data_IF_221435194345
#
_entry.id   IF_221435194345
#
_cell.length_a   1.000
_cell.length_b   1.000
_cell.length_c   1.000
_cell.angle_alpha   90.00
_cell.angle_beta   90.00
_cell.angle_gamma   90.00
#
_symmetry.space_group_name_H-M   'P 1'
#
loop_
_entity.id
_entity.type
_entity.pdbx_description
1 polymer ?
#
# COMPACT_ATOMS: atom_id res chain seq x y z
N UNK A 1 -25.12 -4.44 -37.62
CA UNK A 1 -23.75 -3.84 -38.21
C UNK A 1 -24.31 -2.61 -38.94
N UNK A 2 -24.50 -1.53 -37.65
CA UNK A 2 -24.11 -0.09 -38.84
C UNK A 2 -23.47 0.75 -38.17
N UNK A 3 -22.47 1.65 -37.80
CA UNK A 3 -21.84 2.26 -37.02
C UNK A 3 -22.30 3.90 -37.06
N UNK A 4 -22.44 4.14 -36.01
CA UNK A 4 -22.13 5.48 -35.75
C UNK A 4 -22.13 7.39 -36.77
N UNK A 5 -23.78 7.16 -36.61
CA UNK A 5 -24.47 8.70 -37.77
C UNK A 5 -25.04 9.76 -36.94
N UNK A 6 -24.66 9.57 -35.57
CA UNK A 6 -24.77 11.03 -34.96
C UNK A 6 -24.17 11.57 -34.10
N UNK A 7 -22.91 12.12 -34.14
CA UNK A 7 -22.22 13.16 -33.53
C UNK A 7 -22.68 14.24 -33.49
N UNK A 8 -22.75 14.94 -32.72
CA UNK A 8 -23.47 16.64 -32.81
C UNK A 8 -22.93 17.45 -33.59
N UNK A 9 -23.12 18.35 -34.16
CA UNK A 9 -22.74 19.05 -34.99
C UNK A 9 -21.14 20.18 -34.39
N UNK A 10 -21.02 20.54 -33.09
CA UNK A 10 -19.67 20.72 -32.45
C UNK A 10 -18.74 19.83 -32.40
N UNK A 11 -19.61 18.44 -32.49
CA UNK A 11 -18.55 17.35 -31.74
C UNK A 11 -17.46 17.43 -33.09
N UNK A 12 -18.34 17.40 -34.45
CA UNK A 12 -17.16 17.72 -35.72
C UNK A 12 -16.72 18.86 -36.12
N UNK A 13 -17.55 19.97 -35.80
CA UNK A 13 -16.73 21.04 -35.82
C UNK A 13 -14.94 20.91 -34.87
N UNK A 14 -15.11 20.41 -33.61
CA UNK A 14 -14.24 20.54 -32.52
C UNK A 14 -13.14 19.41 -33.58
N UNK A 15 -13.30 18.01 -33.88
CA UNK A 15 -12.30 17.47 -34.58
C UNK A 15 -11.84 17.64 -35.75
N UNK A 16 -12.34 18.79 -36.54
CA UNK A 16 -11.92 19.43 -37.88
C UNK A 16 -10.92 19.95 -37.25
N UNK A 17 -11.68 21.20 -36.66
CA UNK A 17 -10.30 22.20 -35.99
C UNK A 17 -8.95 21.59 -35.05
N UNK A 18 -9.19 19.87 -34.30
CA UNK A 18 -8.00 19.61 -33.85
C UNK A 18 -7.07 18.86 -34.60
N UNK A 19 -7.82 18.64 -36.24
CA UNK A 19 -7.18 17.79 -37.27
C UNK A 19 -6.18 19.24 -37.77
N UNK A 20 -6.60 20.32 -37.45
CA UNK A 20 -5.99 21.14 -38.68
C UNK A 20 -5.03 21.88 -38.09
N UNK A 21 -5.07 21.75 -36.84
CA UNK A 21 -4.26 22.83 -35.39
C UNK A 21 -2.81 21.45 -35.74
N UNK A 22 -3.11 20.24 -36.09
CA UNK A 22 -2.43 18.98 -35.37
C UNK A 22 -1.92 18.98 -34.18
N UNK A 23 -3.19 18.93 -33.44
CA UNK A 23 -3.68 19.13 -31.98
C UNK A 23 -2.43 17.54 -31.74
N UNK A 24 -2.67 16.66 -32.00
CA UNK A 24 -2.11 15.12 -31.69
C UNK A 24 -0.21 15.99 -31.45
N UNK A 25 0.05 16.53 -32.58
CA UNK A 25 1.11 16.58 -32.58
C UNK A 25 1.79 17.65 -31.18
N UNK A 26 0.61 18.27 -31.02
CA UNK A 26 1.27 19.44 -30.34
C UNK A 26 0.73 18.85 -28.62
N UNK A 27 0.08 17.92 -28.62
CA UNK A 27 -0.22 17.05 -26.72
C UNK A 27 1.30 16.34 -27.21
N UNK A 28 1.73 15.44 -28.26
CA UNK A 28 3.22 14.91 -27.80
C UNK A 28 4.01 15.89 -27.09
N UNK A 29 4.35 16.88 -27.88
CA UNK A 29 5.51 18.09 -27.19
C UNK A 29 5.04 18.52 -25.85
N UNK A 30 3.59 18.49 -25.71
CA UNK A 30 3.42 19.07 -24.41
C UNK A 30 3.64 17.83 -23.10
N UNK A 31 3.64 16.44 -23.64
CA UNK A 31 3.70 15.15 -22.90
C UNK A 31 5.15 14.82 -22.29
N UNK A 32 5.99 15.75 -23.00
CA UNK A 32 7.51 15.71 -22.60
C UNK A 32 7.73 16.49 -21.46
N UNK A 33 7.09 17.61 -21.32
CA UNK A 33 6.87 18.48 -20.19
C UNK A 33 5.96 17.90 -18.72
N UNK A 34 5.29 16.59 -18.89
CA UNK A 34 4.63 16.56 -18.05
C UNK A 34 5.21 15.74 -16.95
N UNK A 35 5.15 16.31 -15.49
CA UNK A 35 5.86 15.92 -14.73
C UNK A 35 5.33 14.46 -14.07
N UNK A 36 3.91 14.34 -13.94
CA UNK A 36 2.95 13.33 -13.00
C UNK A 36 2.15 12.88 -13.60
N UNK A 37 1.83 12.09 -13.11
CA UNK A 37 0.06 10.90 -13.73
C UNK A 37 -0.85 11.68 -14.32
N UNK A 38 -0.88 12.86 -12.86
CA UNK A 38 -2.09 14.08 -13.04
C UNK A 38 -2.17 14.49 -14.22
N UNK A 39 -0.79 14.94 -14.47
CA UNK A 39 -0.59 15.51 -15.41
C UNK A 39 -0.86 15.01 -17.08
N UNK A 40 -0.24 13.41 -16.54
CA UNK A 40 -0.40 13.01 -18.33
C UNK A 40 -2.22 12.99 -18.13
N UNK A 41 -2.92 12.76 -17.40
CA UNK A 41 -4.30 12.32 -17.77
C UNK A 41 -4.67 13.63 -17.75
N UNK A 42 -4.53 15.14 -17.33
CA UNK A 42 -4.55 16.19 -17.61
C UNK A 42 -4.68 16.48 -19.09
N UNK A 43 -3.79 16.16 -19.68
CA UNK A 43 -3.22 16.33 -20.81
C UNK A 43 -4.29 15.36 -22.38
N UNK A 44 -4.39 14.37 -21.77
CA UNK A 44 -5.46 13.47 -22.37
C UNK A 44 -7.16 13.36 -21.77
N UNK A 45 -7.19 14.14 -21.56
CA UNK A 45 -8.64 14.84 -20.90
C UNK A 45 -8.81 16.42 -21.71
N UNK A 46 -7.63 17.16 -22.44
CA UNK A 46 -7.51 18.47 -22.46
C UNK A 46 -8.57 18.40 -23.93
N UNK A 47 -9.41 18.96 -23.77
CA UNK A 47 -10.21 19.37 -25.01
C UNK A 47 -10.51 21.02 -25.21
N UNK A 48 -11.23 21.09 -26.37
CA UNK A 48 -11.42 22.58 -26.73
C UNK A 48 -12.15 23.12 -25.30
N UNK A 49 -12.40 24.45 -24.52
CA UNK A 49 -12.65 24.71 -23.51
C UNK A 49 -14.05 26.10 -24.02
N UNK A 50 -14.66 26.26 -23.37
CA UNK A 50 -15.67 27.72 -23.56
C UNK A 50 -14.76 28.75 -23.47
N UNK A 51 -15.08 30.29 -24.09
CA UNK A 51 -13.99 31.25 -23.89
C UNK A 51 -13.78 31.56 -22.59
N UNK A 52 -14.99 31.52 -21.27
CA UNK A 52 -14.57 31.81 -19.88
C UNK A 52 -13.92 30.85 -19.81
N UNK A 53 -13.95 29.82 -20.01
CA UNK A 53 -12.96 28.21 -18.68
C UNK A 53 -11.37 28.52 -19.66
N UNK A 54 -11.52 29.34 -20.78
CA UNK A 54 -10.01 29.04 -21.96
C UNK A 54 -9.10 30.54 -21.02
N UNK A 55 -10.30 31.22 -20.44
CA UNK A 55 -9.51 32.58 -19.82
C UNK A 55 -9.04 32.26 -18.70
N UNK A 56 -9.91 31.77 -17.77
CA UNK A 56 -9.51 31.15 -16.42
C UNK A 56 -8.18 29.90 -16.58
N UNK A 57 -8.51 29.00 -17.21
CA UNK A 57 -7.10 28.31 -17.78
C UNK A 57 -5.38 28.95 -17.97
N UNK A 58 -6.06 30.04 -18.64
CA UNK A 58 -4.88 30.76 -19.19
C UNK A 58 -4.39 31.83 -17.97
N UNK A 59 -4.94 32.46 -17.39
CA UNK A 59 -4.79 32.96 -15.81
C UNK A 59 -3.85 32.52 -15.01
N UNK A 60 -4.43 31.38 -14.59
CA UNK A 60 -3.96 30.06 -13.77
C UNK A 60 -2.53 30.28 -14.62
N UNK A 61 -1.95 29.60 -15.86
CA UNK A 61 -0.64 29.26 -16.33
C UNK A 61 0.01 30.45 -16.24
N UNK A 62 -0.49 31.93 -16.42
CA UNK A 62 -0.03 32.96 -16.41
C UNK A 62 0.49 33.23 -14.86
N UNK A 63 -0.30 33.02 -13.92
CA UNK A 63 0.08 33.54 -12.98
C UNK A 63 1.65 31.86 -11.84
N UNK A 64 1.07 31.16 -12.98
CA UNK A 64 2.49 30.04 -12.05
C UNK A 64 3.34 30.02 -12.77
N UNK A 65 3.32 30.51 -14.13
CA UNK A 65 4.83 30.88 -15.16
C UNK A 65 5.39 32.00 -14.41
N UNK A 66 4.50 33.11 -14.18
CA UNK A 66 5.03 34.31 -13.74
C UNK A 66 5.84 34.18 -12.23
N UNK A 67 5.31 33.28 -11.61
CA UNK A 67 6.21 33.36 -10.06
C UNK A 67 7.49 32.32 -10.36
N UNK A 68 7.27 31.04 -11.46
CA UNK A 68 8.55 30.55 -11.99
C UNK A 68 9.74 31.44 -12.25
N UNK A 69 9.48 32.04 -13.16
CA UNK A 69 10.31 33.40 -13.90
C UNK A 69 10.59 34.50 -12.29
N UNK A 70 10.08 34.71 -11.18
CA UNK A 70 10.50 35.69 -10.47
C UNK A 70 10.92 35.20 -9.27
N UNK A 71 10.73 33.97 -8.96
CA UNK A 71 11.14 33.23 -7.45
C UNK A 71 12.08 32.10 -8.09
N UNK A 72 11.74 31.55 -9.26
CA UNK A 72 12.63 30.33 -9.06
C UNK A 72 11.54 28.94 -8.44
N UNK A 73 10.35 29.48 -7.90
CA UNK A 73 9.59 28.63 -7.17
C UNK A 73 8.64 27.50 -8.19
N UNK A 74 8.40 26.34 -7.72
CA UNK A 74 7.37 25.21 -8.55
C UNK A 74 6.90 24.71 -7.35
N UNK A 75 5.41 24.42 -8.09
CA UNK A 75 4.34 23.76 -7.10
C UNK A 75 4.98 22.62 -6.75
N UNK A 76 4.96 22.13 -5.47
CA UNK A 76 5.50 20.77 -5.33
C UNK A 76 4.50 19.33 -5.89
N UNK A 77 4.23 19.03 -7.24
CA UNK A 77 3.64 18.14 -7.89
C UNK A 77 4.46 16.84 -7.06
N UNK A 78 5.14 16.17 -6.66
CA UNK A 78 5.53 15.07 -6.56
C UNK A 78 5.19 14.43 -5.98
N UNK A 79 4.76 13.25 -6.47
CA UNK A 79 3.70 11.99 -5.95
C UNK A 79 2.44 12.31 -6.39
N UNK A 80 2.25 13.42 -6.61
CA UNK A 80 0.53 13.46 -7.81
C UNK A 80 0.06 12.49 -9.00
N UNK A 81 -0.30 11.11 -8.31
CA UNK A 81 -0.65 9.90 -8.37
C UNK A 81 -2.09 9.97 -9.04
N UNK A 82 -1.99 9.33 -9.90
CA UNK A 82 -4.00 9.02 -10.46
C UNK A 82 -4.29 8.53 -9.82
N UNK A 83 -5.76 8.92 -8.54
CA UNK A 83 -6.31 7.53 -8.00
C UNK A 83 -7.79 7.07 -8.87
N UNK A 84 -7.58 7.41 -9.63
CA UNK A 84 -9.37 7.15 -9.80
C UNK A 84 -9.09 5.77 -10.62
N UNK A 85 -8.07 5.42 -11.28
CA UNK A 85 -8.07 4.22 -12.16
C UNK A 85 -8.49 3.33 -11.22
N UNK A 86 -8.04 3.13 -9.95
CA UNK A 86 -7.84 2.32 -8.66
C UNK A 86 -9.35 2.47 -8.01
N UNK A 87 -9.99 3.59 -7.76
CA UNK A 87 -11.38 3.86 -7.36
C UNK A 87 -12.68 3.47 -8.32
N UNK A 88 -12.22 3.95 -9.59
CA UNK A 88 -13.37 3.30 -10.38
C UNK A 88 -13.84 1.75 -10.79
N UNK A 89 -12.64 1.56 -10.72
CA UNK A 89 -12.35 -0.26 -10.64
C UNK A 89 -12.75 -1.09 -9.61
N UNK A 90 -12.59 -0.26 -8.15
CA UNK A 90 -13.02 -0.72 -7.14
C UNK A 90 -15.06 -0.55 -6.48
N UNK A 91 -15.32 0.66 -7.38
CA UNK A 91 -16.46 0.76 -7.44
C UNK A 91 -17.06 0.03 -8.32
N UNK A 92 -16.93 -0.06 -9.69
CA UNK A 92 -17.50 -1.05 -11.00
C UNK A 92 -17.55 -2.38 -10.18
N UNK A 93 -16.77 -3.10 -9.50
CA UNK A 93 -16.44 -3.89 -9.15
C UNK A 93 -17.32 -4.62 -7.40
N UNK A 94 -17.80 -3.58 -6.91
CA UNK A 94 -17.98 -3.58 -5.56
C UNK A 94 -16.92 -4.34 -4.33
N UNK A 95 -15.96 -3.75 -4.85
CA UNK A 95 -15.00 -4.39 -3.87
C UNK A 95 -14.10 -3.01 -2.77
N UNK A 96 -13.48 -3.56 -2.05
CA UNK A 96 -12.23 -3.15 -0.90
C UNK A 96 -11.31 -2.66 -2.25
N UNK A 97 -10.38 -2.00 -1.48
CA UNK A 97 -9.18 -1.29 -2.06
C UNK A 97 -8.14 -2.66 -1.13
N UNK A 98 -6.75 -3.44 -1.79
CA UNK A 98 -5.69 -3.98 -1.32
C UNK A 98 -5.13 -2.21 -0.67
N UNK A 99 -4.11 -3.47 -0.04
CA UNK A 99 -3.02 -2.33 0.70
C UNK A 99 -1.90 -1.65 -0.41
N UNK A 100 -1.58 -2.27 -1.44
CA UNK A 100 -1.06 -1.14 -2.40
C UNK A 100 -1.81 -0.14 -2.81
N UNK A 101 -3.25 -0.46 -3.06
CA UNK A 101 -4.27 0.33 -3.74
C UNK A 101 -4.00 1.40 -2.85
N UNK A 102 -4.49 1.33 -1.47
CA UNK A 102 -4.53 2.48 -0.63
C UNK A 102 -3.33 3.08 -0.33
N UNK A 103 -2.59 2.53 -0.27
CA UNK A 103 -1.01 3.44 -0.12
C UNK A 103 -0.92 4.11 -1.14
N UNK A 104 -1.55 3.86 -2.70
CA UNK A 104 -1.51 5.13 -3.72
C UNK A 104 -2.52 6.04 -3.32
N UNK A 105 -3.59 5.45 -2.60
CA UNK A 105 -4.49 6.68 -1.91
C UNK A 105 -3.80 7.56 -1.63
N UNK A 106 -2.77 7.11 -0.45
CA UNK A 106 -2.41 7.86 0.49
C UNK A 106 -1.35 8.89 -0.07
N UNK A 107 -0.57 8.16 -0.85
CA UNK A 107 0.21 9.45 -1.91
C UNK A 107 -0.44 10.41 -2.77
N UNK A 108 -1.35 10.15 -3.38
CA UNK A 108 -2.49 11.27 -3.55
C UNK A 108 -2.88 12.31 -2.31
N UNK A 109 -3.64 11.49 -1.65
CA UNK A 109 -3.12 12.66 -0.35
C UNK A 109 -2.34 13.52 -0.09
N UNK A 110 -1.25 12.95 0.41
CA UNK A 110 -0.27 13.81 0.56
C UNK A 110 -0.28 14.73 -0.75
N UNK A 111 0.50 14.61 -1.74
CA UNK A 111 0.55 15.39 -2.72
C UNK A 111 -0.47 16.72 -2.85
N UNK A 112 -1.65 15.84 -2.97
CA UNK A 112 -2.66 16.74 -2.46
C UNK A 112 -2.66 18.35 -1.52
N UNK A 113 -2.21 17.46 -0.37
CA UNK A 113 -2.14 18.71 0.83
C UNK A 113 -0.87 19.37 0.54
N UNK A 114 -0.04 18.75 -0.09
CA UNK A 114 1.55 19.68 -0.21
C UNK A 114 1.47 20.91 -1.34
N UNK A 115 0.17 20.39 -1.98
CA UNK A 115 -0.52 21.44 -2.97
C UNK A 115 -1.00 22.74 -2.60
N UNK A 116 -2.01 22.36 -1.52
CA UNK A 116 -3.12 23.10 -1.16
C UNK A 116 -2.09 24.27 0.05
N UNK A 117 -0.76 23.20 0.51
CA UNK A 117 -0.20 24.30 1.32
C UNK A 117 0.48 25.64 0.83
N UNK A 118 0.89 24.68 -0.14
CA UNK A 118 1.89 25.88 -0.96
C UNK A 118 0.85 26.79 -1.88
N UNK A 119 -0.05 26.73 -1.97
CA UNK A 119 -0.68 27.40 -2.61
C UNK A 119 -1.91 28.38 -1.66
N UNK A 120 -1.73 27.89 -0.20
CA UNK A 120 -2.46 28.52 0.56
C UNK A 120 -1.45 29.96 1.00
N UNK A 121 0.00 29.57 1.10
CA UNK A 121 0.93 30.74 1.49
C UNK A 121 1.22 31.67 0.18
N UNK A 122 0.35 31.80 -0.91
CA UNK A 122 0.93 32.16 -1.89
C UNK A 122 -0.52 33.00 -2.63
N UNK A 123 -1.64 32.82 -1.82
CA UNK A 123 -3.47 32.74 -2.30
C UNK A 123 -3.64 34.46 -2.70
N UNK A 124 -2.27 35.71 -2.44
CA UNK A 124 -2.82 36.54 -3.07
C UNK A 124 -2.00 37.10 -4.38
N UNK A 125 -1.28 36.28 -4.50
CA UNK A 125 -0.32 36.00 -5.70
C UNK A 125 -0.40 35.21 -7.01
N UNK A 126 -1.21 33.90 -6.45
CA UNK A 126 -1.97 32.86 -7.13
C UNK A 126 -3.61 33.07 -7.12
N UNK A 127 -4.41 33.84 -7.31
CA UNK A 127 -5.52 33.96 -6.42
C UNK A 127 -6.36 33.16 -7.64
N UNK A 128 -6.30 32.96 -9.19
CA UNK A 128 -6.82 32.05 -9.56
C UNK A 128 -6.45 30.31 -9.74
N UNK A 129 -5.40 29.95 -9.62
CA UNK A 129 -4.89 28.68 -9.12
C UNK A 129 -5.07 28.23 -7.25
N UNK A 130 -5.41 29.38 -6.81
CA UNK A 130 -5.75 29.34 -5.44
C UNK A 130 -7.59 29.08 -5.17
N UNK A 131 -8.40 29.36 -6.37
CA UNK A 131 -9.73 28.73 -6.20
C UNK A 131 -9.72 27.45 -6.94
N UNK A 132 -8.90 27.10 -7.48
CA UNK A 132 -9.49 25.65 -7.89
C UNK A 132 -9.37 24.74 -6.38
N UNK A 133 -9.27 25.30 -4.67
CA UNK A 133 -9.15 24.53 -3.65
C UNK A 133 -9.67 24.56 -3.08
N UNK A 134 -10.75 25.93 -3.53
CA UNK A 134 -11.79 26.64 -2.48
C UNK A 134 -12.97 25.50 -2.17
N UNK A 135 -12.99 24.17 -3.05
CA UNK A 135 -14.22 23.25 -3.18
C UNK A 135 -13.56 21.96 -2.65
N UNK A 136 -12.51 21.70 -2.41
CA UNK A 136 -12.22 20.73 -1.53
C UNK A 136 -12.17 20.26 -0.21
N UNK A 137 -12.90 19.33 -0.06
CA UNK A 137 -13.10 19.03 1.45
C UNK A 137 -11.95 18.71 2.19
N UNK A 138 -12.33 18.96 3.45
CA UNK A 138 -10.92 18.62 5.07
C UNK A 138 -10.64 17.42 4.15
N UNK A 139 -9.66 16.56 3.75
CA UNK A 139 -9.61 14.73 3.64
C UNK A 139 -8.11 14.85 4.48
N UNK A 140 -7.88 15.72 5.05
CA UNK A 140 -6.54 15.34 6.45
C UNK A 140 -6.65 14.52 7.41
N UNK A 141 -8.62 14.17 7.77
CA UNK A 141 -8.48 12.93 8.46
C UNK A 141 -8.82 11.64 7.66
N UNK A 142 -8.73 11.67 6.64
CA UNK A 142 -9.04 10.34 6.02
C UNK A 142 -7.50 9.94 5.96
N UNK A 143 -6.51 10.88 5.56
CA UNK A 143 -5.42 10.79 5.29
C UNK A 143 -4.41 10.05 6.53
N UNK A 144 -4.75 10.87 7.42
CA UNK A 144 -4.39 10.28 8.99
C UNK A 144 -4.87 9.17 9.33
N UNK A 145 -5.88 8.64 8.99
CA UNK A 145 -6.67 7.22 9.50
C UNK A 145 -5.74 6.26 8.38
N UNK A 146 -5.42 6.76 7.11
CA UNK A 146 -4.84 5.79 6.23
C UNK A 146 -3.17 5.67 6.75
N UNK A 147 -2.82 6.47 7.34
CA UNK A 147 -1.07 6.38 7.50
C UNK A 147 -0.83 6.05 9.20
N UNK A 148 -2.43 6.02 10.47
CA UNK A 148 -2.19 5.41 10.92
C UNK A 148 -2.60 3.53 10.73
N UNK A 149 -3.21 3.01 9.90
CA UNK A 149 -3.38 1.72 9.82
C UNK A 149 -2.23 0.87 8.96
N UNK A 150 -1.85 2.05 7.80
CA UNK A 150 -0.88 1.16 7.42
C UNK A 150 0.34 2.25 6.58
N UNK A 151 1.66 1.22 6.55
CA UNK A 151 2.93 1.27 6.12
C UNK A 151 2.57 1.99 4.88
N UNK A 152 3.70 2.69 4.29
CA UNK A 152 4.17 3.54 2.99
C UNK A 152 4.09 2.65 2.01
N UNK A 153 4.15 0.85 2.42
CA UNK A 153 4.29 -0.20 0.85
C UNK A 153 2.74 -0.82 1.49
N UNK A 154 1.71 0.03 2.19
CA UNK A 154 0.52 -0.52 2.32
C UNK A 154 0.26 -1.74 2.90
N UNK A 155 1.52 -1.97 3.97
CA UNK A 155 1.09 -3.20 4.80
C UNK A 155 0.53 -2.60 6.10
N UNK A 156 -0.54 -2.94 6.29
CA UNK A 156 -1.11 -2.93 8.41
C UNK A 156 -0.05 -3.04 9.29
N UNK A 157 0.19 -1.47 9.86
CA UNK A 157 0.89 -1.42 10.95
C UNK A 157 1.00 -2.19 12.08
N UNK A 158 1.89 -2.64 13.13
CA UNK A 158 2.04 -3.18 14.35
C UNK A 158 1.02 -2.53 14.90
N UNK A 159 1.15 -1.46 15.06
CA UNK A 159 0.58 -0.55 16.04
C UNK A 159 -0.59 0.11 15.14
N UNK A 160 -1.24 -0.45 14.28
CA UNK A 160 -2.59 0.52 13.46
C UNK A 160 -4.04 0.03 14.24
N UNK A 161 -3.94 -1.03 15.86
CA UNK A 161 -4.78 -0.93 16.24
C UNK A 161 -4.23 -0.81 18.52
N UNK A 162 -4.64 -0.60 18.79
CA UNK A 162 -4.14 -0.87 20.16
C UNK A 162 -4.46 -1.92 20.64
N UNK A 163 -5.52 -3.22 20.17
CA UNK A 163 -5.56 -4.43 20.15
C UNK A 163 -4.63 -5.00 19.18
N UNK A 164 -4.45 -4.40 18.05
CA UNK A 164 -3.26 -5.28 17.35
C UNK A 164 -1.98 -5.11 17.97
N UNK A 165 -1.89 -4.87 18.28
CA UNK A 165 -0.45 -4.13 19.19
C UNK A 165 0.15 -5.41 20.21
N UNK A 166 -1.31 -4.80 20.79
CA UNK A 166 -1.24 -5.81 21.92
C UNK A 166 -1.13 -7.66 21.32
N UNK A 167 -2.05 -7.92 20.54
CA UNK A 167 -2.11 -9.28 20.16
C UNK A 167 -0.49 -9.56 19.47
N UNK A 168 -0.02 -8.64 18.70
CA UNK A 168 1.34 -8.54 18.16
C UNK A 168 2.50 -9.17 18.78
N UNK A 169 3.00 -8.41 19.97
CA UNK A 169 3.52 -8.45 21.43
C UNK A 169 3.33 -9.58 21.80
N UNK A 170 1.87 -9.98 22.05
CA UNK A 170 1.53 -11.25 23.22
C UNK A 170 2.70 -12.30 21.91
N UNK A 171 2.49 -12.09 20.38
CA UNK A 171 2.71 -13.52 19.77
C UNK A 171 4.12 -13.45 20.11
N UNK A 172 4.79 -12.51 19.56
CA UNK A 172 6.31 -12.49 19.58
C UNK A 172 6.82 -13.06 21.16
N UNK A 173 6.22 -12.43 22.37
CA UNK A 173 6.97 -12.94 23.24
C UNK A 173 6.05 -14.58 23.55
N UNK A 174 5.32 -14.87 23.22
CA UNK A 174 5.26 -16.40 23.08
C UNK A 174 6.03 -17.31 22.52
N UNK A 175 6.04 -16.59 21.00
CA UNK A 175 7.08 -17.30 20.55
C UNK A 175 8.58 -17.60 20.91
N UNK A 176 9.03 -15.86 21.81
CA UNK A 176 10.02 -16.38 22.00
C UNK A 176 10.13 -17.02 23.37
N UNK A 177 9.43 -17.44 24.14
CA UNK A 177 9.24 -18.18 25.78
C UNK A 177 9.05 -19.59 25.03
N UNK A 178 8.32 -20.02 23.59
CA UNK A 178 8.39 -21.15 23.21
C UNK A 178 10.20 -22.08 22.89
N UNK A 179 10.64 -21.19 22.14
CA UNK A 179 11.84 -21.12 21.67
C UNK A 179 13.02 -21.06 22.78
N UNK A 180 12.92 -20.21 23.50
CA UNK A 180 14.02 -20.41 24.65
C UNK A 180 13.46 -21.89 25.15
N UNK A 181 12.04 -22.10 25.77
CA UNK A 181 12.09 -23.47 25.99
C UNK A 181 12.63 -24.89 25.52
N UNK A 182 12.62 -24.94 24.21
CA UNK A 182 13.04 -26.11 23.69
C UNK A 182 14.63 -25.54 23.29
N UNK A 183 15.02 -24.39 23.16
CA UNK A 183 16.47 -24.11 23.60
C UNK A 183 17.58 -24.91 24.24
N UNK A 184 16.30 -24.86 25.73
CA UNK A 184 17.29 -24.95 26.93
C UNK A 184 17.08 -26.36 27.11
N UNK A 185 15.48 -27.12 26.61
CA UNK A 185 15.51 -28.34 26.26
C UNK A 185 16.75 -29.17 25.64
N UNK A 186 16.99 -28.44 24.83
CA UNK A 186 18.15 -29.00 23.51
C UNK A 186 19.48 -28.87 24.09
N UNK A 187 19.38 -28.30 24.96
CA UNK A 187 21.34 -28.50 25.78
C UNK A 187 21.41 -30.02 27.10
N UNK A 188 20.31 -30.31 27.40
CA UNK A 188 20.38 -31.28 27.96
C UNK A 188 20.90 -32.83 27.09
N UNK A 189 21.74 -33.36 27.57
CA UNK A 189 23.22 -34.18 26.90
C UNK A 189 21.71 -35.36 26.64
N UNK A 190 21.27 -35.95 27.42
CA UNK A 190 20.21 -37.06 27.49
C UNK A 190 19.10 -36.76 26.19
N UNK A 191 18.83 -35.27 26.11
CA UNK A 191 17.70 -34.96 25.02
C UNK A 191 18.69 -35.26 23.54
N UNK A 192 19.64 -34.39 23.81
CA UNK A 192 20.59 -34.47 22.58
C UNK A 192 20.48 -35.52 21.69
N UNK A 193 21.17 -36.87 22.54
CA UNK A 193 20.66 -37.98 22.20
C UNK A 193 19.75 -38.70 21.58
N UNK A 194 18.53 -38.05 22.09
CA UNK A 194 16.79 -38.62 21.70
C UNK A 194 16.43 -37.96 20.39
N UNK A 195 17.33 -36.43 20.35
CA UNK A 195 17.24 -36.22 18.94
C UNK A 195 17.43 -37.05 17.23
N UNK A 196 16.73 -36.58 16.34
CA UNK A 196 16.94 -37.19 14.89
C UNK A 196 18.06 -36.62 14.38
N UNK A 197 18.71 -37.26 13.58
CA UNK A 197 20.15 -37.23 13.00
C UNK A 197 19.67 -36.00 12.08
N UNK A 198 20.59 -34.81 11.96
CA UNK A 198 20.53 -33.81 11.33
C UNK A 198 19.07 -32.74 11.67
N UNK A 199 18.61 -32.84 12.96
CA UNK A 199 17.84 -32.09 13.89
C UNK A 199 18.42 -31.47 15.14
N UNK A 200 19.74 -31.92 14.78
CA UNK A 200 20.56 -31.20 16.28
C UNK A 200 20.24 -29.60 16.71
N UNK A 201 20.01 -29.17 17.54
CA UNK A 201 19.63 -27.76 17.87
C UNK A 201 18.51 -26.88 16.84
N UNK A 202 17.64 -27.47 16.12
CA UNK A 202 16.94 -27.08 15.17
C UNK A 202 15.64 -27.13 16.09
N UNK A 203 14.71 -26.60 15.91
CA UNK A 203 12.83 -26.06 16.21
C UNK A 203 12.23 -26.56 15.09
N UNK A 204 11.39 -27.35 15.03
CA UNK A 204 10.86 -27.92 14.41
C UNK A 204 8.78 -27.16 14.36
N UNK A 205 8.05 -26.72 13.03
CA UNK A 205 6.99 -26.84 13.51
C UNK A 205 6.29 -28.02 12.40
N UNK A 206 4.92 -28.72 13.24
CA UNK A 206 4.26 -29.56 12.49
C UNK A 206 2.80 -28.73 12.90
N UNK A 207 1.64 -28.88 11.79
CA UNK A 207 0.57 -28.17 11.70
C UNK A 207 0.51 -26.93 12.87
N UNK A 208 1.51 -26.02 12.72
CA UNK A 208 1.62 -24.43 13.22
C UNK A 208 2.31 -25.17 14.83
N UNK A 209 2.33 -26.44 15.51
CA UNK A 209 2.66 -26.18 16.70
C UNK A 209 4.31 -26.60 16.74
N UNK A 210 4.85 -26.09 17.85
CA UNK A 210 6.28 -26.43 17.97
C UNK A 210 6.85 -28.03 18.59
N UNK A 211 7.85 -28.35 17.77
CA UNK A 211 8.06 -29.81 17.97
C UNK A 211 9.67 -30.10 17.84
N UNK A 212 10.02 -30.90 18.61
CA UNK A 212 11.38 -31.73 18.43
C UNK A 212 11.43 -33.15 17.95
N UNK A 213 12.08 -32.68 16.73
CA UNK A 213 12.19 -34.38 16.27
C UNK A 213 13.43 -35.27 16.71
N UNK A 214 12.61 -36.38 17.10
CA UNK A 214 13.14 -37.54 17.90
C UNK A 214 13.04 -38.63 17.33
N UNK A 215 14.72 -39.15 17.39
CA UNK A 215 14.33 -40.78 16.90
C UNK A 215 13.32 -42.11 17.53
N UNK A 216 12.40 -42.11 17.38
CA UNK A 216 11.47 -43.54 17.55
C UNK A 216 11.85 -43.81 18.80
N UNK A 217 12.77 -44.32 18.81
CA UNK A 217 12.96 -45.52 20.07
C UNK A 217 13.66 -44.38 20.86
N UNK A 218 13.61 -43.30 21.22
CA UNK A 218 13.96 -42.42 22.26
C UNK A 218 12.48 -41.72 22.46
N UNK A 219 11.68 -41.02 21.57
CA UNK A 219 10.59 -40.25 21.63
C UNK A 219 9.87 -40.74 22.64
N UNK A 220 9.55 -41.99 23.47
CA UNK A 220 8.79 -42.06 24.94
C UNK A 220 9.20 -41.69 26.12
N UNK A 221 10.63 -40.89 25.70
CA UNK A 221 11.07 -40.70 27.17
C UNK A 221 11.11 -39.24 27.40
N UNK A 222 10.41 -38.44 26.14
CA UNK A 222 10.54 -36.94 26.51
C UNK A 222 8.95 -36.84 26.37
N UNK A 223 8.39 -36.17 27.80
CA UNK A 223 7.04 -36.08 27.73
C UNK A 223 6.49 -34.86 27.21
N UNK A 224 5.45 -35.58 26.44
CA UNK A 224 4.61 -34.14 25.75
C UNK A 224 4.00 -35.09 24.42
N UNK A 225 3.25 -34.16 23.22
CA UNK A 225 2.28 -35.01 22.85
C UNK A 225 2.84 -35.09 21.35
N UNK A 226 2.33 -36.45 20.52
CA UNK A 226 2.98 -36.70 19.36
C UNK A 226 2.56 -35.94 18.46
N UNK A 227 2.86 -35.23 17.79
CA UNK A 227 2.20 -34.84 16.87
C UNK A 227 2.32 -34.88 14.86
N UNK A 228 3.38 -36.03 14.48
CA UNK A 228 3.43 -36.19 13.09
C UNK A 228 5.01 -37.76 13.75
N UNK A 229 4.87 -38.30 12.67
CA UNK A 229 5.72 -39.19 12.15
C UNK A 229 6.22 -38.84 10.47
N UNK A 230 7.80 -39.23 10.77
CA UNK A 230 8.40 -39.33 9.38
C UNK A 230 8.18 -40.56 8.66
N UNK A 231 8.03 -40.36 7.29
CA UNK A 231 7.38 -41.69 6.44
C UNK A 231 8.36 -42.82 6.51
N UNK A 232 9.31 -42.88 7.05
CA UNK A 232 9.95 -44.15 7.59
C UNK A 232 9.73 -44.98 9.18
N UNK A 233 9.22 -44.05 9.68
CA UNK A 233 8.95 -44.17 11.21
C UNK A 233 10.17 -43.72 11.99
N UNK A 234 11.31 -43.69 11.55
CA UNK A 234 12.09 -43.66 12.37
C UNK A 234 12.29 -42.26 13.24
N UNK A 235 11.96 -41.00 12.72
CA UNK A 235 11.57 -39.76 13.24
C UNK A 235 10.04 -39.70 13.80
N UNK A 236 9.93 -38.81 15.18
CA UNK A 236 8.62 -38.51 15.77
C UNK A 236 8.91 -37.33 16.27
N UNK A 237 8.07 -37.03 15.69
CA UNK A 237 7.65 -34.95 16.38
C UNK A 237 6.95 -35.33 17.41
N UNK A 238 7.54 -34.25 18.49
CA UNK A 238 7.00 -34.10 19.77
C UNK A 238 6.98 -32.59 20.35
N UNK A 239 5.86 -32.72 20.88
CA UNK A 239 5.69 -31.02 21.59
C UNK A 239 5.78 -31.40 22.58
N UNK A 240 6.85 -30.67 23.22
CA UNK A 240 7.21 -31.03 25.16
C UNK A 240 6.18 -30.79 25.22
N UNK A 241 6.08 -31.32 26.98
CA UNK A 241 4.86 -30.81 27.63
C UNK A 241 5.43 -29.51 28.01
N UNK A 242 6.68 -28.81 28.38
CA UNK A 242 7.05 -27.66 28.63
C UNK A 242 6.57 -26.45 27.99
N UNK A 243 6.25 -26.91 26.59
CA UNK A 243 5.63 -25.72 25.91
C UNK A 243 4.26 -26.18 25.95
N UNK A 244 3.71 -26.95 26.08
CA UNK A 244 2.28 -26.89 25.47
C UNK A 244 1.58 -25.94 26.18
N UNK A 245 1.54 -25.50 27.11
CA UNK A 245 1.20 -24.07 27.48
C UNK A 245 1.30 -22.92 27.26
N UNK A 246 1.84 -22.57 26.70
CA UNK A 246 2.50 -21.72 25.74
C UNK A 246 2.10 -21.55 24.41
N UNK A 247 2.19 -22.58 23.63
CA UNK A 247 1.67 -23.31 22.57
C UNK A 247 0.35 -22.81 22.28
N UNK A 248 -0.58 -23.45 23.05
CA UNK A 248 -1.55 -23.46 23.61
C UNK A 248 -2.34 -22.04 23.30
N UNK A 249 -2.01 -21.02 23.92
CA UNK A 249 -1.90 -19.54 24.37
C UNK A 249 -1.42 -19.11 23.17
N UNK A 250 -0.51 -19.45 22.47
CA UNK A 250 -0.50 -18.68 20.89
C UNK A 250 -1.45 -18.93 19.97
N UNK A 251 -1.93 -20.70 20.03
CA UNK A 251 -3.06 -20.39 19.05
C UNK A 251 -4.60 -20.02 19.86
N UNK A 252 -4.59 -19.33 20.52
CA UNK A 252 -5.21 -18.52 21.09
C UNK A 252 -5.63 -16.97 20.32
N UNK A 253 -4.35 -16.80 20.18
CA UNK A 253 -4.39 -15.35 19.70
C UNK A 253 -4.53 -15.28 18.02
#
# INVERSE_FOLDING_TARGET
>A
MQPDSEKRPAERLARFAAEALDWPAVREVLRRFVVAPLGQRALDELAPRTSAEARLALERARELHGLLLAEGVEPPLGGASDPRGVLDRAEEFQRTLDGDELAQVTRFLHALEDVYVWLAARRARLPQASALFVRLPDLVPLREELEAALDPKGRVRDDASPQLARLRVGIASLEQAITRTLQALLRDRELQRAVAEGHAGRVHRRGGRPVLALRAQYAARVPGIVHDRSQTGETVFVEPEAVVKHANALSEL
#
